data_IF_546522383536
#
_entry.id   IF_546522383536
#
_cell.length_a   1.000
_cell.length_b   1.000
_cell.length_c   1.000
_cell.angle_alpha   90.00
_cell.angle_beta   90.00
_cell.angle_gamma   90.00
#
_symmetry.space_group_name_H-M   'P 1'
#
loop_
_entity.id
_entity.type
_entity.pdbx_description
1 polymer ?
#
# COMPACT_ATOMS: atom_id res chain seq x y z
N UNK A 1 -8.28 15.24 -6.64
CA UNK A 1 -9.36 14.41 -7.24
C UNK A 1 -7.84 13.34 -7.78
N UNK A 2 -8.21 12.05 -8.24
CA UNK A 2 -6.64 11.09 -8.84
C UNK A 2 -7.44 11.09 -9.98
N UNK A 3 -6.26 11.03 -10.65
CA UNK A 3 -6.20 10.67 -12.37
C UNK A 3 -7.17 9.06 -12.39
N UNK A 4 -7.67 8.89 -13.92
CA UNK A 4 -8.40 7.68 -13.93
C UNK A 4 -7.02 6.69 -14.48
N UNK A 5 -7.31 5.68 -13.88
CA UNK A 5 -6.24 4.26 -14.38
C UNK A 5 -5.93 4.36 -15.62
N UNK A 6 -6.76 4.91 -16.91
CA UNK A 6 -6.61 5.05 -17.89
C UNK A 6 -5.31 6.29 -18.32
N UNK A 7 -5.74 7.47 -17.23
CA UNK A 7 -5.51 8.69 -17.96
C UNK A 7 -3.78 8.75 -17.22
N UNK A 8 -3.87 7.81 -16.27
CA UNK A 8 -2.34 7.39 -15.27
C UNK A 8 -1.33 6.82 -16.56
N UNK A 9 -2.17 6.06 -16.94
CA UNK A 9 -1.52 4.64 -17.96
C UNK A 9 -1.33 5.71 -19.33
N UNK A 10 -1.78 6.27 -19.72
CA UNK A 10 -1.14 7.66 -20.96
C UNK A 10 -0.04 8.48 -20.28
N UNK A 11 -0.17 9.07 -19.36
CA UNK A 11 0.47 9.73 -18.63
C UNK A 11 2.01 9.12 -19.08
N UNK A 12 1.84 7.89 -18.12
CA UNK A 12 2.92 7.04 -18.10
C UNK A 12 3.61 7.05 -19.18
N UNK A 13 3.11 6.29 -20.17
CA UNK A 13 3.39 5.84 -21.60
C UNK A 13 3.92 6.88 -22.25
N UNK A 14 3.04 8.14 -22.13
CA UNK A 14 3.85 9.39 -23.11
C UNK A 14 4.93 9.80 -22.40
N UNK A 15 4.84 9.90 -20.88
CA UNK A 15 6.49 10.55 -20.38
C UNK A 15 7.72 10.24 -20.77
N UNK A 16 7.30 8.53 -21.02
CA UNK A 16 8.24 7.77 -20.80
C UNK A 16 8.89 7.10 -22.25
N UNK A 17 7.93 7.80 -23.30
CA UNK A 17 8.01 7.21 -24.82
C UNK A 17 7.63 5.84 -25.49
N UNK A 18 7.16 5.12 -24.37
CA UNK A 18 7.03 3.92 -24.74
C UNK A 18 5.95 3.45 -25.76
N UNK A 19 6.22 2.81 -26.69
CA UNK A 19 5.63 2.04 -28.02
C UNK A 19 4.33 1.42 -27.59
N UNK A 20 3.56 1.63 -26.65
CA UNK A 20 2.31 0.59 -26.41
C UNK A 20 1.36 1.36 -26.20
N UNK A 21 0.01 0.72 -27.04
CA UNK A 21 -1.56 1.34 -26.48
C UNK A 21 -1.62 1.70 -24.57
N UNK A 22 -2.47 2.47 -24.48
CA UNK A 22 -2.94 2.14 -23.17
C UNK A 22 -3.74 1.27 -22.88
N UNK A 23 -3.96 0.41 -23.39
CA UNK A 23 -4.81 -1.11 -23.43
C UNK A 23 -4.22 -1.77 -23.52
N UNK A 24 -3.31 -2.15 -24.27
CA UNK A 24 -1.53 -2.74 -23.90
C UNK A 24 -0.92 -2.83 -22.68
N UNK A 25 -0.87 -1.36 -22.37
CA UNK A 25 -0.37 -1.08 -20.88
C UNK A 25 -0.69 -1.63 -19.93
N UNK A 26 -2.31 -1.30 -19.81
CA UNK A 26 -2.95 -2.05 -18.64
C UNK A 26 -3.04 -3.40 -18.40
N UNK A 27 -3.37 -3.94 -19.81
CA UNK A 27 -3.59 -5.86 -20.35
C UNK A 27 -2.33 -6.36 -19.67
N UNK A 28 -1.16 -5.90 -19.90
CA UNK A 28 -0.04 -6.14 -19.71
C UNK A 28 0.60 -5.80 -17.86
N UNK A 29 0.13 -5.07 -17.42
CA UNK A 29 0.41 -4.50 -15.62
C UNK A 29 -0.74 -5.49 -14.80
N UNK A 30 -1.95 -5.95 -15.59
CA UNK A 30 -2.86 -6.71 -15.13
C UNK A 30 -1.68 -8.34 -14.90
N UNK A 31 -1.68 -8.35 -16.03
CA UNK A 31 -0.65 -10.51 -16.20
C UNK A 31 0.72 -9.82 -15.13
N UNK A 32 0.95 -8.81 -15.25
CA UNK A 32 2.69 -9.14 -14.39
C UNK A 32 2.28 -8.89 -12.64
N UNK A 33 1.00 -8.22 -12.40
CA UNK A 33 0.17 -7.99 -10.89
C UNK A 33 -0.01 -9.33 -10.61
N UNK A 34 -0.79 -10.15 -11.88
CA UNK A 34 -0.86 -11.65 -10.95
C UNK A 34 0.35 -12.56 -11.45
N UNK A 35 1.15 -12.38 -11.97
CA UNK A 35 2.20 -13.17 -11.41
C UNK A 35 2.90 -13.12 -10.35
N UNK A 36 3.08 -11.59 -10.51
CA UNK A 36 4.15 -11.42 -8.98
C UNK A 36 3.39 -11.52 -7.76
N UNK A 37 2.18 -11.21 -7.99
CA UNK A 37 1.30 -10.96 -6.50
C UNK A 37 0.07 -12.17 -6.32
N UNK A 38 0.42 -13.61 -6.59
CA UNK A 38 -0.40 -14.27 -6.96
C UNK A 38 -1.55 -14.85 -5.57
N UNK A 39 -1.15 -14.20 -4.35
CA UNK A 39 -1.88 -14.81 -3.39
C UNK A 39 -1.51 -13.51 -2.58
N UNK A 40 -1.74 -11.99 -3.00
CA UNK A 40 -2.41 -11.17 -2.29
C UNK A 40 -3.75 -10.81 -2.55
N UNK A 41 -4.41 -10.60 -1.76
CA UNK A 41 -6.15 -9.82 -2.35
C UNK A 41 -5.95 -8.28 -2.02
N UNK A 42 -6.43 -7.85 -3.37
CA UNK A 42 -6.88 -6.64 -3.19
C UNK A 42 -7.89 -5.93 -2.82
N UNK A 43 -7.82 -5.15 -1.68
CA UNK A 43 -8.92 -4.73 -0.62
C UNK A 43 -8.75 -2.80 -0.87
N UNK A 44 -9.68 -2.26 -0.93
CA UNK A 44 -10.03 -0.98 -0.74
C UNK A 44 -9.57 -0.45 0.53
N UNK A 45 -8.60 0.77 0.33
CA UNK A 45 -7.64 1.13 1.86
C UNK A 45 -8.17 2.76 1.22
N UNK A 46 -8.87 3.73 2.98
CA UNK A 46 -8.75 4.58 2.79
C UNK A 46 -8.77 5.28 4.30
N UNK A 47 -7.95 6.43 4.55
CA UNK A 47 -7.74 7.62 5.14
C UNK A 47 -9.26 8.01 6.02
N UNK A 48 -10.29 7.59 5.25
CA UNK A 48 -11.67 8.15 5.85
C UNK A 48 -11.92 7.18 7.10
N UNK A 49 -12.75 7.58 8.03
CA UNK A 49 -13.66 6.95 8.90
C UNK A 49 -14.75 6.26 7.93
N UNK A 50 -15.91 5.08 8.64
CA UNK A 50 -16.30 4.21 7.48
C UNK A 50 -17.62 4.97 7.08
N UNK A 51 -18.38 5.68 8.39
CA UNK A 51 -19.22 6.62 7.82
C UNK A 51 -18.85 7.88 6.54
N UNK A 52 -17.70 7.70 6.62
CA UNK A 52 -17.72 8.91 5.55
C UNK A 52 -17.01 8.02 4.30
N UNK A 53 -16.67 7.33 4.54
CA UNK A 53 -16.14 5.96 3.38
C UNK A 53 -17.90 6.04 2.52
N UNK A 54 -18.28 5.12 3.94
CA UNK A 54 -20.10 4.52 3.44
C UNK A 54 -20.98 5.20 2.39
N UNK A 55 -20.58 7.02 2.74
CA UNK A 55 -21.47 7.88 2.10
C UNK A 55 -20.54 8.25 0.69
N UNK A 56 -19.45 8.57 0.48
CA UNK A 56 -18.67 8.26 -0.56
C UNK A 56 -18.89 7.25 -1.74
N UNK A 57 -19.18 6.50 -0.98
CA UNK A 57 -18.74 4.73 -1.85
C UNK A 57 -20.32 3.90 -1.74
N UNK A 58 -21.99 4.77 -1.74
CA UNK A 58 -23.09 4.43 -1.77
C UNK A 58 -23.41 4.09 -2.91
N UNK A 59 -22.60 4.44 -3.99
CA UNK A 59 -23.18 4.26 -5.54
C UNK A 59 -22.56 3.00 -6.07
N UNK A 60 -21.60 2.35 -5.29
CA UNK A 60 -20.62 1.28 -5.38
C UNK A 60 -20.61 0.32 -4.80
N UNK A 61 -21.96 -0.38 -4.27
CA UNK A 61 -21.75 -0.80 -3.36
C UNK A 61 -21.55 -2.32 -3.27
N UNK A 62 -22.10 -2.89 -4.80
CA UNK A 62 -22.03 -4.34 -5.41
C UNK A 62 -20.52 -4.29 -5.98
N UNK A 63 -19.76 -3.45 -6.47
CA UNK A 63 -18.42 -3.44 -6.54
C UNK A 63 -17.02 -3.35 -5.32
N UNK A 64 -17.65 -3.01 -4.24
CA UNK A 64 -17.40 -2.68 -2.59
C UNK A 64 -17.61 -4.20 -2.09
N UNK A 65 -18.77 -5.09 -2.37
CA UNK A 65 -19.17 -6.41 -1.81
C UNK A 65 -17.95 -7.10 -2.31
N UNK A 66 -17.38 -7.14 -3.45
CA UNK A 66 -16.39 -7.98 -4.11
C UNK A 66 -15.05 -8.47 -3.11
N UNK A 67 -14.84 -7.31 -2.29
CA UNK A 67 -13.74 -7.31 -1.63
C UNK A 67 -14.11 -7.96 -0.30
N UNK A 68 -13.39 -8.80 0.41
CA UNK A 68 -13.28 -9.65 1.80
C UNK A 68 -13.11 -8.61 2.85
N UNK A 69 -12.35 -7.35 2.38
CA UNK A 69 -12.32 -6.04 3.89
C UNK A 69 -11.73 -5.22 2.97
N UNK A 70 -12.61 -4.17 3.69
CA UNK A 70 -12.35 -2.49 3.55
C UNK A 70 -11.61 -1.75 4.72
N UNK A 71 -10.30 -1.66 4.51
CA UNK A 71 -9.64 -1.02 5.18
C UNK A 71 -10.20 0.21 5.26
N UNK A 72 -10.53 0.96 7.01
CA UNK A 72 -10.83 2.47 7.15
C UNK A 72 -9.83 2.81 8.24
N UNK A 73 -10.05 4.33 8.75
CA UNK A 73 -9.28 5.21 9.64
C UNK A 73 -9.93 4.78 10.79
N UNK A 74 -9.31 4.49 11.80
CA UNK A 74 -9.58 3.85 13.50
C UNK A 74 -10.85 2.60 13.18
N UNK A 75 -10.76 2.11 12.24
CA UNK A 75 -11.43 0.76 12.50
C UNK A 75 -10.34 -0.87 12.55
N UNK A 76 -9.17 -0.50 12.10
CA UNK A 76 -8.30 -1.50 12.06
C UNK A 76 -7.14 -1.85 12.88
N UNK A 77 -7.07 -1.82 13.97
CA UNK A 77 -6.08 -1.74 14.69
C UNK A 77 -5.12 -3.14 14.45
N UNK A 78 -5.71 -4.09 13.71
CA UNK A 78 -4.72 -5.29 13.19
C UNK A 78 -3.84 -4.59 12.22
N UNK A 79 -3.91 -3.65 11.49
CA UNK A 79 -3.16 -3.57 10.11
C UNK A 79 -1.93 -2.93 10.59
N UNK A 80 -0.79 -3.03 9.55
CA UNK A 80 0.34 -2.93 10.02
C UNK A 80 0.52 -2.03 8.33
N UNK A 81 0.94 -1.06 8.49
CA UNK A 81 0.89 -0.22 7.20
C UNK A 81 2.97 0.25 6.93
N UNK A 82 3.76 -0.07 5.57
CA UNK A 82 4.23 0.26 5.22
C UNK A 82 4.80 1.48 4.43
N UNK A 83 5.80 2.32 4.73
CA UNK A 83 5.71 3.76 4.26
C UNK A 83 6.98 3.97 4.37
N UNK A 84 7.14 5.10 3.30
CA UNK A 84 9.27 5.49 2.68
C UNK A 84 8.32 7.08 3.45
N UNK A 85 7.73 7.69 3.50
CA UNK A 85 7.35 9.10 3.60
C UNK A 85 6.69 9.74 4.61
N UNK A 86 7.13 10.78 5.51
CA UNK A 86 6.75 11.28 6.92
C UNK A 86 4.69 11.36 6.56
N UNK A 87 4.55 11.96 5.31
CA UNK A 87 2.99 12.09 5.06
C UNK A 87 2.52 10.83 5.51
N UNK A 88 2.84 9.93 4.81
CA UNK A 88 1.57 8.77 4.98
C UNK A 88 2.23 7.88 6.51
N UNK A 89 3.26 8.19 7.05
CA UNK A 89 3.71 7.86 8.26
C UNK A 89 2.57 8.74 9.37
N UNK A 90 2.75 9.34 9.13
CA UNK A 90 1.62 10.38 9.76
C UNK A 90 0.16 10.15 9.72
N UNK A 91 0.01 9.68 8.18
CA UNK A 91 -1.64 9.44 8.29
C UNK A 91 -2.54 7.71 8.75
N UNK A 92 -1.24 7.08 8.99
CA UNK A 92 -1.41 5.94 8.81
C UNK A 92 -1.37 5.66 10.65
N UNK A 93 -0.77 6.63 11.23
CA UNK A 93 -1.07 6.69 13.17
C UNK A 93 -1.78 7.52 13.58
N UNK A 94 -2.22 8.63 12.82
CA UNK A 94 -3.88 9.32 12.70
C UNK A 94 -5.10 8.34 12.34
N UNK A 95 -4.44 7.55 11.68
CA UNK A 95 -5.72 6.25 11.39
C UNK A 95 -5.81 4.88 12.40
N UNK A 96 -4.58 5.49 13.72
CA UNK A 96 -4.84 4.26 14.82
C UNK A 96 -4.07 3.05 13.74
N UNK A 97 -3.30 2.85 13.10
CA UNK A 97 -2.25 2.11 12.43
C UNK A 97 -0.87 2.07 13.26
N UNK A 98 -0.44 1.46 13.21
CA UNK A 98 1.08 0.70 13.04
C UNK A 98 1.70 1.20 12.10
N UNK A 99 2.66 1.62 11.91
CA UNK A 99 3.32 2.10 10.85
C UNK A 99 4.89 1.70 10.93
N UNK A 100 5.67 1.36 9.93
CA UNK A 100 6.74 0.64 9.68
C UNK A 100 7.42 1.60 8.72
N UNK A 101 8.61 2.77 8.96
CA UNK A 101 8.63 3.01 8.42
C UNK A 101 10.16 2.93 7.61
N UNK A 102 10.07 2.93 6.14
CA UNK A 102 11.45 2.47 5.47
C UNK A 102 12.39 3.96 4.86
N UNK A 103 13.18 5.39 5.11
CA UNK A 103 12.94 6.01 4.86
C UNK A 103 14.23 5.99 3.67
N UNK A 104 14.12 7.29 2.76
CA UNK A 104 15.24 7.69 1.75
C UNK A 104 16.50 7.96 3.09
N UNK A 105 17.54 7.07 2.56
CA UNK A 105 18.88 7.44 3.70
C UNK A 105 19.01 9.14 3.61
N UNK A 106 18.84 9.86 2.91
CA UNK A 106 18.90 11.40 2.92
C UNK A 106 17.72 11.85 4.40
N UNK A 107 16.71 11.79 4.36
CA UNK A 107 15.81 12.06 5.49
C UNK A 107 16.66 12.12 6.81
N UNK A 108 16.03 13.38 7.46
CA UNK A 108 16.69 13.88 8.26
C UNK A 108 15.99 13.13 9.78
N UNK A 109 16.68 13.38 10.43
CA UNK A 109 16.20 12.72 11.91
C UNK A 109 14.83 12.51 12.37
N UNK A 110 14.37 13.82 12.60
CA UNK A 110 13.31 14.28 12.99
C UNK A 110 12.32 13.54 12.29
N UNK A 111 12.17 13.66 10.82
CA UNK A 111 10.84 13.03 10.18
C UNK A 111 10.99 11.51 10.39
N UNK A 112 11.96 11.19 10.81
CA UNK A 112 12.24 9.62 10.69
C UNK A 112 11.52 8.67 12.22
N UNK A 113 11.52 10.08 13.68
CA UNK A 113 11.20 9.34 15.05
C UNK A 113 9.69 9.40 15.14
N UNK A 114 8.74 9.56 14.14
CA UNK A 114 6.98 9.28 14.05
C UNK A 114 6.56 8.21 14.43
N UNK A 115 7.46 7.38 13.53
CA UNK A 115 6.76 5.94 13.08
C UNK A 115 6.86 4.74 14.12
N UNK A 116 5.86 3.70 14.43
CA UNK A 116 5.84 3.08 15.08
C UNK A 116 7.36 1.65 15.34
N UNK A 117 8.01 1.79 14.15
CA UNK A 117 8.82 0.95 13.92
C UNK A 117 9.68 1.75 12.80
N UNK A 118 11.43 2.24 13.14
CA UNK A 118 11.95 2.88 11.68
C UNK A 118 12.74 1.96 11.15
N UNK A 119 12.71 1.66 9.98
CA UNK A 119 14.68 0.40 10.14
C UNK A 119 15.02 0.79 8.69
N UNK A 120 16.12 0.68 8.33
CA UNK A 120 16.80 1.41 7.32
C UNK A 120 16.74 0.68 5.56
N UNK A 121 15.90 -0.84 5.93
CA UNK A 121 16.01 -1.72 4.89
C UNK A 121 14.56 -2.75 5.32
N UNK A 122 13.85 -3.06 4.23
CA UNK A 122 12.64 -4.45 4.63
C UNK A 122 13.44 -5.53 4.28
N UNK A 123 14.28 -5.42 4.77
CA UNK A 123 15.30 -6.59 5.11
C UNK A 123 15.11 -7.10 6.30
N UNK A 124 15.47 -5.44 7.20
CA UNK A 124 15.51 -5.51 8.52
C UNK A 124 14.19 -5.89 9.34
N UNK A 125 13.08 -6.03 8.68
CA UNK A 125 11.52 -5.95 8.94
C UNK A 125 11.53 -7.25 9.89
N UNK A 126 11.08 -7.67 11.09
CA UNK A 126 10.95 -8.27 11.83
C UNK A 126 9.54 -8.61 12.23
N UNK A 127 9.05 -9.80 11.40
CA UNK A 127 7.40 -10.09 11.97
C UNK A 127 6.95 -10.27 13.17
N UNK A 128 7.54 -10.81 13.87
CA UNK A 128 7.38 -11.52 14.91
C UNK A 128 7.36 -9.76 16.31
N UNK A 129 7.89 -8.64 16.34
CA UNK A 129 7.88 -7.86 16.60
C UNK A 129 5.97 -7.15 16.64
N UNK A 130 5.36 -7.89 15.57
CA UNK A 130 3.99 -7.18 15.43
C UNK A 130 3.21 -8.29 15.96
N UNK A 131 3.74 -9.54 15.97
CA UNK A 131 2.71 -11.10 16.76
C UNK A 131 2.36 -11.10 15.52
N UNK A 132 3.17 -11.46 14.08
CA UNK A 132 3.51 -12.43 13.12
C UNK A 132 4.33 -13.42 13.47
N UNK A 133 4.46 -14.58 12.21
CA UNK A 133 5.26 -15.78 12.19
C UNK A 133 6.35 -14.76 12.10
N UNK A 134 8.13 -15.45 12.68
CA UNK A 134 9.06 -14.91 12.03
C UNK A 134 9.48 -15.44 10.55
N UNK A 135 9.82 -14.74 9.74
CA UNK A 135 10.39 -15.55 8.23
C UNK A 135 11.01 -16.81 8.79
N UNK A 136 10.94 -17.76 7.87
CA UNK A 136 11.44 -18.83 7.95
C UNK A 136 13.07 -18.05 7.21
N UNK A 137 13.79 -19.07 8.29
CA UNK A 137 15.70 -19.14 7.69
C UNK A 137 15.28 -19.38 6.36
N UNK A 138 15.51 -18.35 5.54
CA UNK A 138 16.36 -19.33 3.79
C UNK A 138 17.87 -19.70 3.94
N UNK A 139 17.52 -21.34 4.46
CA UNK A 139 18.15 -22.38 4.72
C UNK A 139 19.40 -22.04 3.01
N UNK A 140 20.09 -21.81 3.45
CA UNK A 140 21.37 -21.29 2.44
C UNK A 140 20.98 -21.61 1.07
N UNK A 141 21.09 -20.47 0.36
CA UNK A 141 21.76 -20.23 -1.22
C UNK A 141 23.01 -21.27 -1.02
N UNK A 142 23.34 -21.69 -1.26
CA UNK A 142 24.69 -22.94 -1.54
C UNK A 142 24.59 -22.40 -3.30
#
# INVERSE_FOLDING_TARGET
>A
MGTTGVDSARTVIQALGLPLSVEDYLADLGRIYAEKYPHVDLVPATSSKRVSFMVKTARHRELLALFHHVVCSGENPEVLVFEDAPKGVTAGLAAGMQVVMVPDPRMDQENRRRATLCIESMADFKPELFGMPPFKDSATKS
#
